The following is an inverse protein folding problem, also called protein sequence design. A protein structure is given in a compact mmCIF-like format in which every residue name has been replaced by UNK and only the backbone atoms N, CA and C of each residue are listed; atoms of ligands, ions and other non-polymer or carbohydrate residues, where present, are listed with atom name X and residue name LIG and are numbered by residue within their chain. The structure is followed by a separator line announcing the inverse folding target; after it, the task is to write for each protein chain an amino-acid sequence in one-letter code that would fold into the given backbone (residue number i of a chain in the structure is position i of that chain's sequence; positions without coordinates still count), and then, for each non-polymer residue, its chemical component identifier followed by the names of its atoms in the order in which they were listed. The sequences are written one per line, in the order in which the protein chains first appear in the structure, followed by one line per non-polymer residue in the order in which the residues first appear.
data_IF_249506209782
#
_entry.id   IF_249506209782
#
_cell.length_a   1.000
_cell.length_b   1.000
_cell.length_c   1.000
_cell.angle_alpha   90.00
_cell.angle_beta   90.00
_cell.angle_gamma   90.00
#
_symmetry.space_group_name_H-M   'P 1'
#
loop_
_entity.id
_entity.type
_entity.pdbx_description
1 polymer ?
#
# COMPACT_ATOMS: atom_id res chain seq x y z
N UNK A 1 -19.43 0.25 -1.11
CA UNK A 1 -19.42 2.02 -1.24
C UNK A 1 -20.92 2.54 -1.51
N UNK A 2 -20.81 2.11 -3.10
CA UNK A 2 -22.13 2.63 -3.80
C UNK A 2 -23.44 2.36 -2.79
N UNK A 3 -23.82 1.20 -2.30
CA UNK A 3 -24.71 0.79 -1.70
C UNK A 3 -25.29 1.07 -0.33
N UNK A 4 -24.19 1.76 -0.01
CA UNK A 4 -24.44 2.33 1.22
C UNK A 4 -24.88 4.05 1.70
N UNK A 5 -24.35 4.61 0.30
CA UNK A 5 -24.96 6.25 0.40
C UNK A 5 -26.57 6.34 -1.01
N UNK A 6 -27.03 7.58 -0.59
CA UNK A 6 -28.01 7.71 -1.00
C UNK A 6 -28.65 8.17 -2.05
N UNK A 7 -27.24 8.61 -3.09
CA UNK A 7 -26.99 8.83 -4.25
C UNK A 7 -25.48 8.65 -4.62
N UNK A 8 -26.13 8.09 -6.29
CA UNK A 8 -24.71 7.64 -6.62
C UNK A 8 -23.30 8.44 -7.00
N UNK A 9 -23.95 10.25 -6.82
CA UNK A 9 -23.58 11.57 -6.58
C UNK A 9 -22.55 11.35 -5.42
N UNK A 10 -23.01 11.34 -4.65
CA UNK A 10 -22.46 10.89 -3.15
C UNK A 10 -21.27 10.10 -2.92
N UNK A 11 -21.59 9.24 -3.62
CA UNK A 11 -20.98 7.66 -3.31
C UNK A 11 -19.50 8.47 -4.19
N UNK A 12 -19.74 8.61 -5.36
CA UNK A 12 -18.50 9.25 -6.02
C UNK A 12 -17.78 10.06 -5.43
N UNK A 13 -18.15 10.98 -4.68
CA UNK A 13 -17.41 12.24 -4.10
C UNK A 13 -16.90 11.28 -3.24
N UNK A 14 -17.59 10.69 -2.15
CA UNK A 14 -17.20 9.65 -0.90
C UNK A 14 -16.13 9.06 -1.69
N UNK A 15 -16.30 8.09 -2.60
CA UNK A 15 -14.96 7.38 -2.90
C UNK A 15 -13.64 7.75 -3.64
N UNK A 16 -13.48 9.19 -4.35
CA UNK A 16 -12.78 9.71 -4.87
C UNK A 16 -12.20 10.17 -3.07
N UNK A 17 -12.32 10.99 -2.35
CA UNK A 17 -12.26 11.40 -1.07
C UNK A 17 -11.90 10.46 -0.43
N UNK A 18 -11.65 9.08 -0.61
CA UNK A 18 -11.12 8.09 0.20
C UNK A 18 -10.26 7.47 0.10
N UNK A 19 -10.25 6.99 -1.90
CA UNK A 19 -8.76 6.81 -2.68
C UNK A 19 -7.97 8.08 -2.17
N UNK A 20 -8.00 9.43 -2.58
CA UNK A 20 -7.19 10.26 -2.26
C UNK A 20 -6.39 10.34 -0.77
N UNK A 21 -6.58 9.68 0.38
CA UNK A 21 -7.03 9.45 1.57
C UNK A 21 -5.76 8.27 1.68
N UNK A 22 -6.11 7.36 1.47
CA UNK A 22 -5.32 5.86 1.07
C UNK A 22 -3.98 6.28 -0.16
N UNK A 23 -4.01 7.04 -0.97
CA UNK A 23 -3.07 7.40 -1.95
C UNK A 23 -1.98 7.97 -1.20
N UNK A 24 -2.19 9.36 -0.48
CA UNK A 24 -1.34 9.47 0.56
C UNK A 24 -0.66 8.95 1.28
N UNK A 25 -1.22 8.50 2.01
CA UNK A 25 -0.69 7.26 3.54
C UNK A 25 -0.31 6.06 2.76
N UNK A 26 -0.28 5.84 1.30
CA UNK A 26 0.42 4.59 0.75
C UNK A 26 2.06 4.08 0.83
N UNK A 27 2.76 4.60 1.57
CA UNK A 27 4.07 4.83 1.80
C UNK A 27 5.22 4.70 0.94
N UNK A 28 4.40 5.63 -0.18
CA UNK A 28 5.57 6.38 -1.14
C UNK A 28 6.34 8.22 -1.03
N UNK A 29 5.21 8.74 -0.63
CA UNK A 29 5.39 9.59 -0.44
C UNK A 29 4.29 9.89 0.36
N UNK A 30 4.64 10.76 1.78
CA UNK A 30 6.16 10.59 2.40
C UNK A 30 6.10 8.73 2.65
N UNK A 31 7.70 8.52 2.63
CA UNK A 31 8.14 7.35 2.89
C UNK A 31 7.75 6.62 3.78
N UNK A 32 7.44 4.88 3.50
CA UNK A 32 7.19 4.90 4.84
C UNK A 32 7.70 4.65 6.26
N UNK A 33 8.65 4.27 6.09
CA UNK A 33 9.60 5.01 7.44
C UNK A 33 9.66 6.47 8.14
N UNK A 34 9.05 7.44 7.58
CA UNK A 34 8.76 8.23 7.53
C UNK A 34 7.36 9.01 8.27
N UNK A 35 6.77 8.03 8.32
CA UNK A 35 4.88 8.28 8.48
C UNK A 35 4.96 8.61 9.84
N UNK A 36 4.42 9.23 10.85
CA UNK A 36 4.01 9.95 12.17
C UNK A 36 3.94 9.16 12.52
N UNK A 37 3.87 8.56 14.19
CA UNK A 37 3.28 7.47 14.54
C UNK A 37 1.80 7.35 15.27
N UNK A 38 1.27 9.01 14.82
CA UNK A 38 -0.07 8.95 15.13
C UNK A 38 -1.10 8.68 13.51
N UNK A 39 -0.38 8.90 12.70
CA UNK A 39 -1.30 8.23 11.14
C UNK A 39 -0.76 7.36 11.10
N UNK A 40 0.28 6.41 11.92
CA UNK A 40 0.37 4.84 11.23
C UNK A 40 -0.54 4.00 10.64
N UNK A 41 -1.88 4.04 11.88
CA UNK A 41 -3.00 3.23 11.50
C UNK A 41 -3.66 3.52 10.20
N UNK A 42 -3.19 4.33 9.59
CA UNK A 42 -3.93 4.99 8.42
C UNK A 42 -2.76 4.14 7.08
N UNK A 43 -1.30 4.42 7.18
CA UNK A 43 -0.88 3.87 6.77
C UNK A 43 -1.48 2.16 6.55
N UNK A 44 -1.04 1.74 7.48
CA UNK A 44 -2.00 0.15 7.78
C UNK A 44 -3.25 -0.41 7.07
N UNK A 45 -4.21 1.28 7.32
CA UNK A 45 -5.60 0.81 6.30
C UNK A 45 -5.74 0.89 5.35
N UNK A 46 -4.51 1.61 4.71
CA UNK A 46 -4.81 1.84 3.40
C UNK A 46 -4.17 0.83 2.25
N UNK A 47 -5.40 0.40 1.64
CA UNK A 47 -5.43 -0.81 0.33
C UNK A 47 -4.14 -0.93 -0.36
N UNK A 48 -3.88 0.44 -0.75
CA UNK A 48 -2.78 0.63 -1.87
C UNK A 48 -1.53 0.32 -1.58
N UNK A 49 -0.80 0.53 -0.68
CA UNK A 49 0.25 0.10 0.49
C UNK A 49 0.81 -1.20 -0.11
N UNK A 50 -0.07 -1.93 0.86
CA UNK A 50 0.32 -3.19 0.11
C UNK A 50 0.19 -3.64 -1.20
N UNK A 51 -0.36 -3.36 -2.18
CA UNK A 51 -0.09 -3.56 -3.95
C UNK A 51 0.88 -2.74 -4.11
N UNK A 52 1.32 -1.57 -3.93
CA UNK A 52 2.69 -0.26 -4.11
C UNK A 52 4.21 -1.88 -3.56
N UNK A 53 3.84 -1.69 -2.64
CA UNK A 53 4.99 -3.05 -1.70
C UNK A 53 4.99 -4.19 -2.33
N UNK A 54 4.10 -4.92 -2.66
CA UNK A 54 3.88 -5.98 -3.41
C UNK A 54 4.84 -5.56 -5.08
N UNK A 55 4.41 -4.79 -5.89
CA UNK A 55 5.38 -4.53 -6.98
C UNK A 55 6.41 -3.97 -6.98
N UNK A 56 6.92 -2.85 -5.92
CA UNK A 56 7.76 -2.85 -5.57
C UNK A 56 8.95 -4.41 -5.39
N UNK A 57 8.57 -4.76 -4.09
CA UNK A 57 9.05 -6.06 -3.47
C UNK A 57 9.76 -7.12 -5.31
N UNK A 58 8.30 -7.19 -5.77
CA UNK A 58 8.97 -8.22 -7.28
C UNK A 58 9.66 -7.85 -7.83
N UNK A 59 9.50 -6.55 -8.18
CA UNK A 59 10.51 -5.50 -9.42
C UNK A 59 11.90 -5.37 -8.70
N UNK A 60 11.91 -5.10 -7.41
CA UNK A 60 13.67 -4.28 -7.21
C UNK A 60 13.99 -5.02 -6.13
N UNK A 61 13.11 -6.24 -4.90
CA UNK A 61 13.32 -6.69 -3.90
C UNK A 61 14.50 -7.96 -3.56
N UNK A 62 14.19 -8.61 -5.04
CA UNK A 62 15.49 -9.77 -4.89
C UNK A 62 16.47 -9.66 -4.98
N UNK A 63 17.38 -10.32 -3.99
CA UNK A 63 19.08 -10.16 -4.12
C UNK A 63 19.16 -11.44 -3.61
N UNK A 64 19.05 -12.61 -4.17
CA UNK A 64 19.77 -14.26 -3.26
C UNK A 64 21.09 -13.85 -3.23
N UNK A 65 22.23 -13.47 -3.80
CA UNK A 65 23.43 -13.91 -4.33
C UNK A 65 23.68 -12.33 -3.96
N UNK A 66 24.87 -11.98 -2.70
CA UNK A 66 25.55 -11.13 -2.78
C UNK A 66 26.42 -10.34 -3.76
N UNK A 67 26.23 -9.51 -4.63
CA UNK A 67 26.99 -9.39 -6.05
C UNK A 67 26.15 -9.49 -7.22
N UNK A 68 25.11 -10.03 -6.93
CA UNK A 68 24.37 -10.61 -8.06
C UNK A 68 23.56 -9.63 -9.41
N UNK A 69 23.62 -9.97 -10.32
CA UNK A 69 22.91 -8.96 -11.65
C UNK A 69 21.78 -8.52 -11.23
N UNK A 70 21.00 -8.81 -10.24
CA UNK A 70 19.66 -8.17 -9.69
C UNK A 70 20.17 -6.93 -9.85
N UNK A 71 18.27 -6.12 -10.03
CA UNK A 71 18.39 -4.94 -9.54
C UNK A 71 18.42 -4.66 -7.95
N UNK A 72 17.85 -5.42 -7.21
CA UNK A 72 18.16 -5.14 -5.68
C UNK A 72 19.51 -5.42 -5.40
N UNK A 73 20.39 -6.06 -5.85
CA UNK A 73 21.71 -6.25 -5.24
C UNK A 73 22.88 -4.86 -5.91
N UNK A 74 21.88 -4.32 -7.14
CA UNK A 74 23.09 -2.86 -7.16
C UNK A 74 23.05 -1.94 -6.00
N UNK A 75 24.57 -1.88 -5.62
CA UNK A 75 24.77 -0.20 -4.91
C UNK A 75 24.23 0.75 -5.94
N UNK A 76 23.70 1.58 -5.16
CA UNK A 76 22.91 2.90 -5.41
C UNK A 76 24.17 3.88 -5.37
N UNK A 77 24.27 4.48 -6.76
CA UNK A 77 25.39 5.48 -7.01
C UNK A 77 24.81 6.66 -6.80
N UNK A 78 25.35 8.28 -6.52
CA UNK A 78 24.92 9.58 -6.03
C UNK A 78 24.31 9.40 -5.17
N UNK A 79 24.15 9.06 -4.04
CA UNK A 79 23.23 8.82 -2.66
C UNK A 79 23.86 9.87 -1.88
N UNK A 80 22.49 10.71 -1.27
CA UNK A 80 23.06 12.02 -0.26
C UNK A 80 24.02 11.52 0.94
N UNK A 81 24.86 12.13 1.45
CA UNK A 81 25.44 11.79 2.25
C UNK A 81 25.00 11.55 4.12
N UNK A 82 23.64 11.41 4.05
CA UNK A 82 22.80 10.81 5.17
C UNK A 82 22.36 9.78 4.91
N UNK A 83 23.27 8.79 4.19
CA UNK A 83 22.53 7.45 3.44
C UNK A 83 24.05 6.63 3.61
N UNK A 84 23.74 5.25 3.49
CA UNK A 84 25.10 4.64 3.19
C UNK A 84 25.93 4.45 2.14
N UNK A 85 27.34 4.42 1.50
CA UNK A 85 27.64 4.63 0.39
C UNK A 85 27.53 2.83 -0.51
N UNK A 86 27.36 2.22 0.78
CA UNK A 86 27.31 0.77 0.04
C UNK A 86 25.67 0.05 0.05
N UNK A 87 24.70 1.67 0.10
CA UNK A 87 23.37 0.79 0.62
C UNK A 87 22.38 0.34 -1.08
N UNK A 88 21.99 -1.28 -1.51
CA UNK A 88 21.63 -1.40 -2.78
C UNK A 88 20.49 -0.94 -2.70
N UNK A 89 19.39 -1.45 -3.75
CA UNK A 89 18.09 -0.99 -3.89
C UNK A 89 17.34 -1.99 -2.98
N UNK A 90 17.78 -2.99 -3.08
CA UNK A 90 16.81 -3.58 -2.14
C UNK A 90 16.71 -3.15 -0.54
N UNK A 91 17.97 -2.75 -0.16
CA UNK A 91 18.37 -1.93 1.19
C UNK A 91 17.52 -0.61 1.50
N UNK A 92 17.34 -0.23 0.73
CA UNK A 92 16.73 1.36 0.39
C UNK A 92 15.62 1.36 0.53
N UNK A 93 14.57 0.08 -0.24
CA UNK A 93 13.42 -0.16 -0.44
C UNK A 93 12.91 -0.70 0.86
N UNK A 94 13.64 -1.66 2.09
CA UNK A 94 13.32 -2.13 3.38
C UNK A 94 13.43 -1.28 4.17
N UNK A 95 14.28 -0.06 3.91
CA UNK A 95 14.47 0.75 5.03
C UNK A 95 14.03 2.18 5.01
N UNK A 96 13.44 2.66 3.85
CA UNK A 96 13.12 3.84 3.63
C UNK A 96 11.34 3.59 3.26
N UNK A 97 11.01 2.64 1.91
CA UNK A 97 10.00 2.35 2.19
C UNK A 97 9.24 1.42 2.55
N UNK A 98 9.37 0.62 3.28
CA UNK A 98 8.90 -0.79 4.07
C UNK A 98 8.48 -1.79 3.20
N UNK A 99 9.07 -1.43 2.00
CA UNK A 99 8.86 -2.65 1.12
C UNK A 99 9.75 -4.03 1.04
N UNK A 100 9.16 -4.86 2.12
CA UNK A 100 9.88 -6.29 1.59
C UNK A 100 10.02 -7.49 0.82
N UNK A 101 11.05 -7.81 0.64
CA UNK A 101 10.63 -9.56 -0.44
C UNK A 101 10.20 -10.46 0.03
N UNK A 102 10.33 -10.46 1.32
CA UNK A 102 10.07 -11.44 2.51
C UNK A 102 8.52 -11.38 2.72
N UNK A 103 8.28 -10.20 2.40
CA UNK A 103 6.46 -9.97 2.68
C UNK A 103 5.72 -10.18 1.85
N UNK A 104 6.05 -10.48 0.29
CA UNK A 104 5.08 -10.39 -0.55
C UNK A 104 3.94 -11.79 -0.16
N UNK A 105 4.06 -12.48 0.45
CA UNK A 105 3.24 -13.14 0.27
C UNK A 105 1.84 -13.03 1.88
N UNK A 106 2.69 -12.25 2.46
CA UNK A 106 1.51 -11.41 3.71
C UNK A 106 0.80 -10.62 2.97
N UNK A 107 1.62 -9.31 1.71
CA UNK A 107 0.89 -8.45 1.42
C UNK A 107 -0.21 -8.83 0.58
N UNK A 108 0.31 -10.24 0.09
CA UNK A 108 -0.69 -10.54 -1.15
C UNK A 108 -2.34 -11.06 -0.61
N UNK A 109 -1.47 -11.74 0.72
CA UNK A 109 -3.42 -11.87 1.54
C UNK A 109 -3.95 -11.09 2.20
N UNK A 110 -3.36 -10.23 2.67
CA UNK A 110 -3.71 -8.89 2.91
C UNK A 110 -4.48 -8.23 2.00
N UNK A 111 -4.31 -8.32 0.47
CA UNK A 111 -5.10 -7.32 -0.55
C UNK A 111 -6.33 -8.34 -0.67
N UNK A 112 -6.15 -9.55 -0.63
CA UNK A 112 -7.34 -10.48 -1.13
C UNK A 112 -8.36 -10.61 -0.09
N UNK A 113 -8.05 -10.47 1.35
CA UNK A 113 -8.81 -10.31 2.59
C UNK A 113 -9.33 -8.80 2.61
N UNK A 114 -8.76 -7.85 2.20
CA UNK A 114 -9.44 -6.30 2.16
C UNK A 114 -10.35 -6.66 1.01
N UNK A 115 -10.42 -7.17 -0.14
CA UNK A 115 -11.79 -7.58 -1.23
C UNK A 115 -12.42 -7.90 -0.95
N UNK A 116 -12.13 -9.64 -0.29
CA UNK A 116 -13.20 -10.08 0.00
C UNK A 116 -14.04 -9.83 1.28
N UNK A 117 -13.30 -8.61 2.19
CA UNK A 117 -14.25 -8.19 3.35
C UNK A 117 -15.03 -7.27 2.60
N UNK A 118 -14.68 -5.85 2.00
CA UNK A 118 -15.55 -5.03 0.85
C UNK A 118 -16.50 -5.55 0.19
N UNK A 119 -16.36 -6.84 -0.30
CA UNK A 119 -17.23 -7.79 -0.76
C UNK A 119 -18.05 -7.96 -0.05
N UNK A 120 -18.24 -9.09 1.11
CA UNK A 120 -19.13 -9.09 2.31
C UNK A 120 -19.76 -8.11 2.62
N UNK A 121 -18.87 -6.74 2.72
CA UNK A 121 -19.47 -5.35 3.37
C UNK A 121 -20.78 -5.05 2.33
N UNK A 122 -19.97 -5.26 1.30
CA UNK A 122 -20.95 -4.19 0.01
C UNK A 122 -22.82 -5.80 -0.25
N UNK A 123 -22.47 -6.66 0.32
CA UNK A 123 -23.43 -8.04 0.47
C UNK A 123 -24.38 -7.65 1.53
N UNK A 124 -23.88 -7.60 2.72
CA UNK A 124 -24.69 -7.03 4.14
C UNK A 124 -25.25 -5.36 3.73
N UNK A 125 -24.88 -4.61 3.43
CA UNK A 125 -24.95 -3.29 2.57
C UNK A 125 -26.43 -3.42 1.84
N UNK A 126 -26.35 -4.66 0.85
CA UNK A 126 -27.48 -4.79 -0.20
C UNK A 126 -28.87 -5.50 0.80
N UNK A 127 -28.56 -6.22 2.14
CA UNK A 127 -29.34 -6.60 2.38
C UNK A 127 -29.97 -5.76 3.53
N UNK A 128 -29.72 -4.81 4.00
CA UNK A 128 -29.97 -3.89 5.20
C UNK A 128 -30.06 -2.89 4.56
N UNK A 129 -29.53 -2.07 3.60
CA UNK A 129 -29.79 -1.06 3.41
C UNK A 129 -30.75 -0.68 2.37
N UNK A 130 -31.51 0.13 2.85
CA UNK A 130 -32.85 0.49 1.31
C UNK A 130 -32.71 1.81 1.28
N UNK A 131 -32.42 2.17 -0.21
CA UNK A 131 -32.82 3.92 -0.23
C UNK A 131 -33.91 3.95 -0.95
N UNK A 132 -34.66 3.58 -1.06
CA UNK A 132 -36.07 3.36 -2.05
C UNK A 132 -37.10 3.30 -1.17
N UNK A 133 -37.07 2.84 0.06
CA UNK A 133 -38.17 3.08 0.81
C UNK A 133 -38.58 4.78 1.31
N UNK A 134 -40.13 4.89 1.35
CA UNK A 134 -40.34 6.60 1.69
C UNK A 134 -40.22 6.26 2.95
#
# INVERSE_FOLDING_TARGET
MSYLMPTVEVAQVFGILLASIFFLFNGFNPPGSQIPGGYEWLYHASPQKYSLALVAAIAFGDCPDEGGSEIGCQVMTGVPPTLSSDLTVKAYLEDVFLMKHSEIWKNFGIVVGIIVLTRVLALVALRFVNHQKK
#
